data_IF_392752837349
#
_entry.id   IF_392752837349
#
_cell.length_a   1.000
_cell.length_b   1.000
_cell.length_c   1.000
_cell.angle_alpha   90.00
_cell.angle_beta   90.00
_cell.angle_gamma   90.00
#
_symmetry.space_group_name_H-M   'P 1'
#
loop_
_entity.id
_entity.type
_entity.pdbx_description
1 polymer ?
#
# COMPACT_ATOMS: atom_id res chain seq x y z
N UNK A 1 -15.26 2.55 -12.20
CA UNK A 1 -16.41 2.48 -12.79
C UNK A 1 -16.51 4.13 -13.38
N UNK A 2 -15.42 4.93 -13.74
CA UNK A 2 -15.55 6.32 -14.14
C UNK A 2 -15.35 6.32 -15.67
N UNK A 3 -14.43 5.63 -16.40
CA UNK A 3 -14.00 5.56 -17.62
C UNK A 3 -15.06 5.13 -18.31
N UNK A 4 -15.95 3.96 -18.48
CA UNK A 4 -17.27 3.30 -18.62
C UNK A 4 -18.73 4.26 -18.67
N UNK A 5 -18.57 5.70 -17.57
CA UNK A 5 -19.22 6.79 -17.98
C UNK A 5 -18.97 8.07 -18.98
N UNK A 6 -18.11 7.91 -19.30
CA UNK A 6 -17.43 9.21 -20.11
C UNK A 6 -18.15 8.59 -22.03
N UNK A 7 -18.20 7.22 -21.83
CA UNK A 7 -18.90 6.08 -23.55
C UNK A 7 -19.71 5.92 -23.58
N UNK A 8 -20.66 6.22 -22.32
CA UNK A 8 -21.99 5.83 -22.40
C UNK A 8 -22.99 6.39 -23.34
N UNK A 9 -23.67 5.55 -24.41
CA UNK A 9 -24.36 5.94 -25.47
C UNK A 9 -25.24 7.37 -25.47
N UNK A 10 -25.63 7.88 -23.99
CA UNK A 10 -26.32 8.81 -23.64
C UNK A 10 -25.84 10.33 -24.21
N UNK A 11 -24.27 10.05 -23.82
CA UNK A 11 -23.79 11.44 -23.68
C UNK A 11 -22.77 11.78 -25.33
N UNK A 12 -23.04 10.25 -26.20
CA UNK A 12 -22.62 10.25 -27.23
C UNK A 12 -23.92 10.45 -28.49
N UNK A 13 -24.91 10.60 -28.02
CA UNK A 13 -26.08 11.16 -28.91
C UNK A 13 -25.70 12.29 -28.99
N UNK A 14 -25.78 13.22 -27.77
CA UNK A 14 -26.12 14.68 -27.55
C UNK A 14 -24.58 15.37 -28.08
N UNK A 15 -23.20 14.58 -28.16
CA UNK A 15 -21.98 14.98 -28.91
C UNK A 15 -21.92 14.93 -30.36
N UNK A 16 -22.66 13.71 -30.73
CA UNK A 16 -22.51 13.25 -32.34
C UNK A 16 -23.61 13.83 -32.93
N UNK A 17 -24.75 14.52 -32.28
CA UNK A 17 -25.61 15.61 -33.17
C UNK A 17 -24.89 17.14 -33.26
N UNK A 18 -24.29 17.30 -31.41
CA UNK A 18 -23.47 18.61 -32.04
C UNK A 18 -22.25 18.50 -32.46
N UNK A 19 -21.54 17.61 -32.77
CA UNK A 19 -20.31 17.14 -33.87
C UNK A 19 -21.31 16.95 -35.22
N UNK A 20 -22.64 16.22 -35.07
CA UNK A 20 -23.12 17.00 -36.82
C UNK A 20 -23.09 17.86 -37.47
N UNK A 21 -23.89 18.80 -36.32
CA UNK A 21 -23.50 20.12 -36.80
C UNK A 21 -22.36 20.91 -37.09
N UNK A 22 -21.37 20.56 -36.09
CA UNK A 22 -20.11 20.92 -36.22
C UNK A 22 -19.61 20.18 -37.66
N UNK A 23 -19.93 19.15 -38.58
CA UNK A 23 -19.88 18.13 -39.48
C UNK A 23 -20.34 18.89 -40.93
N UNK A 24 -20.73 20.21 -40.47
CA UNK A 24 -20.69 21.14 -41.67
C UNK A 24 -19.86 22.32 -40.79
N UNK A 25 -19.31 22.52 -40.57
CA UNK A 25 -18.13 23.46 -40.15
C UNK A 25 -16.99 23.01 -39.81
N UNK A 26 -16.92 21.66 -40.99
CA UNK A 26 -15.40 20.77 -40.98
C UNK A 26 -13.90 21.67 -41.02
N UNK A 27 -14.11 22.37 -42.10
CA UNK A 27 -13.10 23.45 -42.34
C UNK A 27 -12.33 23.79 -41.12
N UNK A 28 -13.03 23.72 -40.21
CA UNK A 28 -12.31 24.49 -38.99
C UNK A 28 -11.69 23.38 -38.29
N UNK A 29 -11.95 22.32 -38.15
CA UNK A 29 -11.26 20.99 -37.06
C UNK A 29 -9.71 20.58 -37.75
N UNK A 30 -10.29 20.84 -39.07
CA UNK A 30 -8.51 20.40 -39.47
C UNK A 30 -7.48 21.40 -39.65
N UNK A 31 -7.63 22.52 -38.65
CA UNK A 31 -6.76 23.44 -38.44
C UNK A 31 -5.50 22.84 -37.26
N UNK A 32 -4.85 22.17 -37.04
CA UNK A 32 -3.59 21.79 -37.27
C UNK A 32 -3.51 22.52 -35.36
N UNK A 33 -3.49 21.76 -34.33
CA UNK A 33 -2.85 21.78 -32.83
C UNK A 33 -3.97 22.05 -32.10
N UNK A 34 -5.68 21.74 -32.31
CA UNK A 34 -6.52 21.63 -31.25
C UNK A 34 -6.85 20.00 -30.98
N UNK A 35 -6.58 19.68 -29.81
CA UNK A 35 -6.73 18.54 -28.95
C UNK A 35 -8.11 18.70 -29.27
N UNK A 36 -9.01 17.16 -29.25
CA UNK A 36 -10.30 16.91 -28.79
C UNK A 36 -10.12 17.61 -27.20
N UNK A 37 -10.47 18.25 -27.00
CA UNK A 37 -10.35 19.25 -25.41
C UNK A 37 -11.58 18.43 -24.55
N UNK A 38 -12.48 17.43 -25.02
CA UNK A 38 -13.05 17.03 -24.60
C UNK A 38 -13.40 15.92 -23.54
N UNK A 39 -12.02 14.83 -23.86
CA UNK A 39 -11.35 13.91 -23.83
C UNK A 39 -10.49 13.95 -22.27
N UNK A 40 -10.03 15.02 -22.61
CA UNK A 40 -8.93 15.73 -21.34
C UNK A 40 -9.71 16.90 -20.63
N UNK A 41 -10.30 17.53 -20.51
CA UNK A 41 -11.19 17.72 -19.75
C UNK A 41 -12.34 17.20 -19.05
N UNK A 42 -12.63 16.05 -19.56
CA UNK A 42 -13.53 15.28 -18.79
C UNK A 42 -12.45 14.31 -17.92
N UNK A 43 -11.29 13.97 -17.72
CA UNK A 43 -10.84 13.70 -17.06
C UNK A 43 -9.97 14.53 -16.41
N UNK A 44 -9.65 15.47 -16.29
CA UNK A 44 -9.42 16.55 -15.69
C UNK A 44 -10.76 17.23 -14.35
N UNK A 45 -11.69 17.41 -15.18
CA UNK A 45 -12.58 17.18 -14.12
C UNK A 45 -13.66 16.82 -13.05
N UNK A 46 -12.57 14.95 -13.32
CA UNK A 46 -12.99 13.97 -12.37
C UNK A 46 -11.97 13.91 -11.60
N UNK A 47 -11.12 14.48 -11.79
CA UNK A 47 -10.06 14.44 -10.09
C UNK A 47 -9.27 13.09 -10.22
N UNK A 48 -8.82 12.68 -11.15
CA UNK A 48 -8.64 10.90 -10.88
C UNK A 48 -7.23 10.10 -10.50
N UNK A 49 -6.32 11.67 -10.44
CA UNK A 49 -5.15 11.29 -9.68
C UNK A 49 -5.34 11.83 -8.46
N UNK A 50 -6.16 13.01 -8.29
CA UNK A 50 -6.39 13.33 -6.56
C UNK A 50 -5.73 12.03 -5.57
N UNK A 51 -6.46 11.52 -5.52
CA UNK A 51 -6.29 10.35 -4.48
C UNK A 51 -5.26 9.93 -3.93
N UNK A 52 -4.47 9.66 -5.27
CA UNK A 52 -3.07 9.50 -5.36
C UNK A 52 -1.52 10.60 -4.46
N UNK A 53 -2.51 11.79 -5.32
CA UNK A 53 -1.76 12.89 -4.68
C UNK A 53 -1.94 13.21 -2.93
N UNK A 54 -3.16 12.73 -2.54
CA UNK A 54 -3.24 12.62 -1.08
C UNK A 54 -2.54 11.68 -0.37
N UNK A 55 -1.28 10.92 -1.15
CA UNK A 55 -0.80 9.40 -0.32
C UNK A 55 0.36 10.56 0.21
N UNK A 56 0.56 11.02 -0.19
CA UNK A 56 2.02 11.67 0.16
C UNK A 56 1.88 12.47 1.64
N UNK A 57 1.32 13.34 1.76
CA UNK A 57 0.60 14.26 2.65
C UNK A 57 0.27 13.29 4.25
N UNK A 58 0.02 11.84 3.72
CA UNK A 58 -0.96 11.14 4.85
C UNK A 58 0.70 10.18 5.33
N UNK A 59 1.66 9.96 4.55
CA UNK A 59 2.69 9.21 4.74
C UNK A 59 3.43 9.78 5.43
N UNK A 60 3.61 11.61 5.08
CA UNK A 60 4.62 12.59 5.92
C UNK A 60 4.26 12.72 7.23
N UNK A 61 3.43 12.84 7.68
CA UNK A 61 2.49 12.65 9.09
C UNK A 61 2.69 11.44 10.27
N UNK A 62 2.85 9.77 9.48
CA UNK A 62 2.84 8.76 10.01
C UNK A 62 4.33 8.87 11.15
N UNK A 63 5.35 9.31 10.67
CA UNK A 63 6.67 9.55 11.02
C UNK A 63 6.33 10.30 12.29
N UNK A 64 6.03 11.96 12.70
CA UNK A 64 5.91 12.37 13.54
C UNK A 64 4.76 11.74 14.55
N UNK A 65 3.66 11.15 14.07
CA UNK A 65 2.63 10.58 15.29
C UNK A 65 3.21 9.69 15.41
N UNK A 66 4.01 8.54 15.29
CA UNK A 66 4.51 7.51 15.40
C UNK A 66 5.19 8.19 16.63
N UNK A 67 6.27 8.82 16.16
CA UNK A 67 7.32 9.30 17.26
C UNK A 67 6.46 10.11 18.50
N UNK A 68 5.15 10.80 18.53
CA UNK A 68 4.59 11.69 19.96
C UNK A 68 4.00 10.52 20.35
N UNK A 69 3.27 8.89 19.69
CA UNK A 69 3.24 8.03 20.04
C UNK A 69 4.21 7.76 21.07
N UNK A 70 5.20 6.98 20.60
CA UNK A 70 6.16 5.79 21.02
C UNK A 70 7.13 6.60 22.15
N UNK A 71 7.29 7.70 21.75
CA UNK A 71 7.95 8.59 22.96
C UNK A 71 6.74 8.82 24.15
N UNK A 72 5.60 9.12 24.46
CA UNK A 72 5.00 9.11 25.49
C UNK A 72 4.68 7.49 25.61
N UNK A 73 4.47 6.01 25.35
CA UNK A 73 4.74 5.02 25.84
C UNK A 73 5.75 4.51 26.33
N UNK A 74 7.17 5.34 25.76
CA UNK A 74 8.44 5.20 26.67
C UNK A 74 8.77 5.56 27.92
N UNK A 75 8.11 6.88 28.00
CA UNK A 75 7.74 7.59 29.13
C UNK A 75 6.89 6.82 30.39
N UNK A 76 5.78 6.36 29.52
CA UNK A 76 4.92 5.60 30.54
C UNK A 76 5.65 4.61 31.19
N UNK A 77 6.34 3.92 30.17
CA UNK A 77 7.01 2.59 30.42
C UNK A 77 8.22 2.53 31.79
N UNK A 78 9.45 3.74 31.63
CA UNK A 78 10.10 3.80 32.19
C UNK A 78 9.49 4.63 33.88
N UNK A 79 8.49 5.24 33.44
CA UNK A 79 7.42 5.29 34.94
C UNK A 79 7.68 4.01 35.57
N UNK A 80 6.62 3.49 34.83
CA UNK A 80 6.03 2.04 34.89
C UNK A 80 7.71 1.32 36.06
N UNK A 81 8.10 1.30 35.22
CA UNK A 81 9.64 0.26 35.62
C UNK A 81 10.05 0.92 37.23
N UNK A 82 10.14 2.23 36.96
CA UNK A 82 11.06 3.12 38.56
C UNK A 82 9.45 2.63 39.37
N UNK A 83 8.57 2.76 39.44
CA UNK A 83 7.14 2.64 40.19
C UNK A 83 7.72 1.31 40.87
N UNK A 84 8.10 0.26 39.94
CA UNK A 84 7.68 -1.00 40.95
C UNK A 84 8.92 -1.37 40.91
N UNK A 85 10.26 -0.82 40.56
CA UNK A 85 11.62 -0.23 41.93
C UNK A 85 11.34 0.00 43.10
N UNK A 86 10.92 1.19 43.07
CA UNK A 86 10.78 1.58 44.71
C UNK A 86 9.28 0.88 45.66
N UNK A 87 9.04 0.05 44.76
CA UNK A 87 8.02 -1.06 45.45
C UNK A 87 8.79 -2.31 45.98
N UNK A 88 10.07 -2.37 45.57
CA UNK A 88 10.89 -3.52 45.95
C UNK A 88 11.39 -3.51 47.09
N UNK A 89 11.37 -4.50 48.12
CA UNK A 89 12.83 -4.32 49.40
C UNK A 89 13.73 -3.62 49.15
N UNK A 90 14.43 -2.86 50.05
CA UNK A 90 15.37 -2.09 49.81
C UNK A 90 16.97 -2.90 49.90
N UNK A 91 16.68 -4.65 50.39
CA UNK A 91 17.50 -5.58 49.85
C UNK A 91 17.80 -5.56 48.54
N UNK A 92 16.75 -5.60 48.06
CA UNK A 92 16.65 -5.70 46.38
C UNK A 92 16.83 -4.44 45.63
N UNK A 93 16.11 -3.09 46.11
CA UNK A 93 16.38 -1.92 45.25
C UNK A 93 18.20 -1.41 45.24
N UNK A 94 18.70 -1.87 45.85
CA UNK A 94 20.11 -1.74 46.31
C UNK A 94 20.88 -2.69 44.96
N UNK A 95 20.56 -3.50 44.23
CA UNK A 95 20.60 -4.37 43.63
C UNK A 95 20.50 -4.14 41.74
N UNK A 96 19.17 -3.25 41.80
CA UNK A 96 19.21 -3.06 40.58
C UNK A 96 20.17 -2.00 39.76
N UNK A 97 20.58 -2.46 38.63
CA UNK A 97 21.81 -1.53 38.14
C UNK A 97 21.65 -0.74 36.91
N UNK A 98 21.47 0.61 37.25
CA UNK A 98 21.21 1.34 36.01
C UNK A 98 19.40 2.35 36.20
N UNK A 99 19.42 3.48 35.83
CA UNK A 99 17.93 3.95 36.13
C UNK A 99 17.22 3.82 34.76
N UNK A 100 16.14 3.30 35.19
CA UNK A 100 15.12 3.36 34.12
C UNK A 100 14.98 4.83 33.95
N UNK A 101 14.95 4.83 32.21
CA UNK A 101 14.85 6.49 31.57
C UNK A 101 14.50 6.15 30.23
N UNK A 102 13.41 7.20 29.68
CA UNK A 102 12.71 7.15 28.08
C UNK A 102 13.92 7.90 27.62
N UNK A 103 13.70 7.17 26.19
CA UNK A 103 14.96 7.51 24.87
C UNK A 103 14.51 8.91 24.88
N UNK A 104 15.94 9.77 24.75
CA UNK A 104 15.43 11.42 24.24
C UNK A 104 15.78 11.37 22.97
N UNK A 105 16.01 10.62 21.73
CA UNK A 105 16.08 10.18 20.58
C UNK A 105 15.11 9.36 19.90
N UNK A 106 14.63 9.54 19.54
CA UNK A 106 13.44 8.65 18.19
C UNK A 106 14.11 9.39 16.67
N UNK A 107 14.80 8.07 16.29
CA UNK A 107 15.14 7.34 15.06
C UNK A 107 14.24 7.49 13.60
N UNK A 108 13.86 8.64 13.16
CA UNK A 108 12.80 8.55 11.52
C UNK A 108 13.08 7.74 10.64
N UNK A 109 14.68 7.57 10.58
CA UNK A 109 15.80 7.39 9.48
C UNK A 109 14.51 6.44 8.53
N UNK A 110 13.88 5.21 9.13
CA UNK A 110 13.87 4.44 8.23
C UNK A 110 12.22 4.88 7.44
N UNK A 111 11.56 5.69 8.44
CA UNK A 111 10.63 5.82 7.16
C UNK A 111 10.51 7.20 6.21
N UNK A 112 11.59 8.20 6.61
CA UNK A 112 12.60 8.78 5.68
C UNK A 112 13.14 8.64 4.55
N UNK A 113 13.44 7.42 4.57
CA UNK A 113 14.67 6.63 3.54
C UNK A 113 14.02 6.45 2.71
N UNK A 114 12.66 5.97 2.81
CA UNK A 114 11.79 5.38 1.86
C UNK A 114 10.88 6.65 1.29
N UNK A 115 10.91 7.97 1.72
CA UNK A 115 9.94 8.73 1.18
C UNK A 115 10.43 8.88 -0.46
N UNK A 116 11.69 9.42 -0.66
CA UNK A 116 11.92 9.39 -2.56
C UNK A 116 11.51 8.61 -3.08
N UNK A 117 11.60 6.77 -2.66
CA UNK A 117 11.08 5.67 -3.56
C UNK A 117 9.41 6.02 -3.58
N UNK A 118 9.06 6.27 -2.13
CA UNK A 118 7.23 6.37 -2.78
C UNK A 118 6.78 7.81 -3.54
N UNK A 119 7.69 8.84 -3.56
CA UNK A 119 7.60 9.95 -4.15
C UNK A 119 7.46 9.35 -5.41
N UNK A 120 8.35 8.94 -6.39
CA UNK A 120 8.63 7.88 -7.23
C UNK A 120 7.44 7.34 -7.69
N UNK A 121 6.57 6.43 -7.20
CA UNK A 121 5.80 5.56 -7.84
C UNK A 121 4.27 6.27 -7.86
N UNK A 122 4.14 7.70 -6.74
CA UNK A 122 3.03 8.75 -7.02
C UNK A 122 3.29 9.18 -8.41
N UNK A 123 4.51 9.69 -8.79
CA UNK A 123 5.29 10.08 -10.36
C UNK A 123 4.57 9.51 -10.86
N UNK A 124 5.15 7.81 -10.89
CA UNK A 124 5.15 6.90 -12.03
C UNK A 124 3.25 7.18 -12.55
N UNK A 125 2.59 7.08 -11.42
CA UNK A 125 1.19 6.99 -11.63
C UNK A 125 0.55 7.97 -12.23
N UNK A 126 1.52 9.42 -11.95
CA UNK A 126 0.87 10.48 -12.92
C UNK A 126 1.27 10.70 -14.21
N UNK A 127 2.27 9.85 -15.26
CA UNK A 127 2.82 9.62 -15.91
C UNK A 127 1.84 8.79 -16.54
N UNK A 128 2.08 7.30 -16.11
CA UNK A 128 1.15 6.46 -16.46
C UNK A 128 -0.43 6.70 -17.03
N UNK A 129 -0.70 7.48 -16.06
CA UNK A 129 -2.41 8.15 -16.71
C UNK A 129 -2.03 8.99 -17.35
N UNK A 130 -1.31 9.67 -17.56
CA UNK A 130 -1.38 11.02 -18.71
C UNK A 130 -1.32 10.60 -20.08
N UNK A 131 -0.37 9.78 -20.12
CA UNK A 131 0.70 10.06 -21.59
C UNK A 131 -0.19 8.91 -22.24
N UNK A 132 0.27 7.71 -21.94
CA UNK A 132 -0.42 6.36 -22.19
C UNK A 132 -1.62 6.13 -22.65
N UNK A 133 -2.34 7.14 -21.72
CA UNK A 133 -4.00 6.97 -21.50
C UNK A 133 -4.71 7.86 -22.67
N UNK A 134 -3.73 9.05 -23.02
CA UNK A 134 -4.43 10.24 -23.67
C UNK A 134 -3.82 9.35 -25.14
N UNK A 135 -2.68 8.97 -25.09
CA UNK A 135 -2.12 8.35 -26.56
C UNK A 135 -3.66 7.76 -27.03
N UNK A 136 -3.77 6.79 -26.50
CA UNK A 136 -4.84 5.50 -26.72
C UNK A 136 -6.41 6.13 -27.09
N UNK A 137 -6.61 6.94 -26.28
CA UNK A 137 -8.06 7.59 -26.30
C UNK A 137 -8.05 8.08 -27.24
N UNK A 138 -7.03 9.15 -27.99
CA UNK A 138 -6.80 9.75 -28.65
C UNK A 138 -7.08 8.85 -29.92
N UNK A 139 -6.10 7.93 -30.34
CA UNK A 139 -5.79 6.57 -31.35
C UNK A 139 -7.39 6.70 -31.31
N UNK A 140 -8.18 5.96 -30.67
CA UNK A 140 -9.26 5.51 -30.67
C UNK A 140 -10.48 6.37 -30.95
N UNK A 141 -10.38 7.74 -30.90
CA UNK A 141 -11.06 9.21 -31.63
C UNK A 141 -10.93 9.33 -32.87
N UNK A 142 -9.41 9.36 -33.15
CA UNK A 142 -9.27 9.21 -34.87
C UNK A 142 -9.21 8.15 -35.22
N UNK A 143 -9.38 7.05 -34.82
CA UNK A 143 -10.02 5.89 -35.68
C UNK A 143 -11.65 5.69 -35.63
N UNK A 144 -12.14 6.25 -35.14
CA UNK A 144 -13.55 6.40 -35.15
C UNK A 144 -13.65 7.86 -36.46
N UNK A 145 -13.31 8.65 -36.15
CA UNK A 145 -13.35 9.71 -36.86
C UNK A 145 -13.11 9.59 -38.58
N UNK A 146 -12.04 8.86 -38.39
CA UNK A 146 -11.63 8.22 -40.37
C UNK A 146 -12.55 7.26 -40.61
N UNK A 147 -13.51 6.17 -39.35
CA UNK A 147 -14.22 5.50 -40.26
C UNK A 147 -15.23 6.22 -40.37
N UNK A 148 -16.00 6.86 -39.72
CA UNK A 148 -16.85 7.70 -39.93
C UNK A 148 -17.11 8.46 -41.47
N UNK A 149 -15.50 9.46 -41.65
CA UNK A 149 -15.52 9.67 -42.92
C UNK A 149 -15.08 8.82 -44.31
N UNK A 150 -15.08 7.73 -44.42
CA UNK A 150 -15.12 6.23 -44.79
C UNK A 150 -16.49 6.09 -45.72
N UNK A 151 -17.40 6.00 -44.03
CA UNK A 151 -18.89 5.79 -44.46
C UNK A 151 -19.56 6.68 -45.41
N UNK A 152 -19.41 7.99 -44.67
CA UNK A 152 -19.49 9.16 -46.00
C UNK A 152 -19.17 9.33 -47.30
N UNK A 153 -17.53 9.38 -47.35
CA UNK A 153 -17.13 9.06 -48.76
C UNK A 153 -17.61 7.62 -49.56
N UNK A 154 -18.03 6.74 -49.23
CA UNK A 154 -18.55 5.81 -49.61
C UNK A 154 -19.94 5.88 -50.02
N UNK A 155 -20.55 6.72 -48.97
CA UNK A 155 -22.25 6.98 -49.23
C UNK A 155 -22.47 7.96 -50.78
N UNK A 156 -21.42 9.06 -50.56
CA UNK A 156 -20.97 9.66 -51.54
C UNK A 156 -20.92 8.98 -53.09
N UNK A 157 -20.28 8.11 -52.91
CA UNK A 157 -19.70 7.51 -53.97
C UNK A 157 -20.60 6.18 -55.23
N UNK A 158 -21.39 5.79 -53.91
CA UNK A 158 -22.98 5.21 -54.55
C UNK A 158 -23.72 5.99 -54.88
N UNK A 159 -23.95 7.31 -53.95
CA UNK A 159 -24.98 7.91 -54.67
C UNK A 159 -24.84 8.45 -56.21
N UNK A 160 -23.28 9.14 -56.35
CA UNK A 160 -22.73 9.96 -57.47
C UNK A 160 -22.96 8.66 -58.73
N UNK A 161 -22.83 7.37 -58.36
CA UNK A 161 -22.71 6.04 -58.99
C UNK A 161 -23.69 5.89 -60.20
N UNK A 162 -24.76 6.45 -59.74
CA UNK A 162 -26.46 6.15 -60.10
C UNK A 162 -26.70 4.74 -60.15
N UNK A 163 -25.80 3.72 -58.97
CA UNK A 163 -26.48 2.14 -58.62
C UNK A 163 -27.26 2.30 -58.21
N UNK A 164 -28.11 3.32 -57.43
CA UNK A 164 -28.87 3.19 -56.92
C UNK A 164 -30.39 4.05 -57.57
N UNK A 165 -30.28 4.09 -58.87
CA UNK A 165 -30.67 4.95 -60.01
C UNK A 165 -32.61 4.63 -60.20
N UNK A 166 -33.38 5.00 -59.64
CA UNK A 166 -35.20 4.89 -60.03
C UNK A 166 -35.62 4.01 -58.93
N UNK A 167 -34.49 2.92 -58.25
CA UNK A 167 -35.69 1.95 -56.97
C UNK A 167 -35.45 2.81 -55.81
N UNK A 168 -36.45 3.42 -55.27
CA UNK A 168 -36.53 4.11 -53.79
C UNK A 168 -36.02 3.28 -53.11
N UNK A 169 -36.31 1.89 -52.92
CA UNK A 169 -36.59 0.95 -52.01
C UNK A 169 -34.72 0.60 -52.14
N UNK A 170 -34.22 0.89 -53.29
CA UNK A 170 -32.69 0.81 -53.20
C UNK A 170 -32.37 1.42 -52.48
N UNK A 171 -32.01 2.89 -52.66
CA UNK A 171 -31.67 3.81 -52.06
C UNK A 171 -31.99 3.92 -50.70
N UNK A 172 -33.25 3.16 -50.42
CA UNK A 172 -33.83 3.01 -48.49
C UNK A 172 -33.16 2.23 -48.14
N UNK A 173 -32.74 0.84 -48.64
CA UNK A 173 -32.02 -0.18 -47.59
C UNK A 173 -30.51 -0.01 -47.84
N UNK A 174 -29.78 1.15 -49.09
CA UNK A 174 -28.46 1.63 -48.84
C UNK A 174 -28.58 2.62 -47.93
N UNK A 175 -29.41 3.33 -47.08
CA UNK A 175 -29.18 4.18 -46.38
C UNK A 175 -29.28 3.84 -44.62
N UNK A 176 -30.58 2.83 -44.59
CA UNK A 176 -30.24 2.16 -43.37
C UNK A 176 -29.20 1.30 -42.94
N UNK A 177 -28.59 0.61 -44.39
CA UNK A 177 -26.74 0.01 -44.02
C UNK A 177 -26.33 0.78 -43.57
N UNK A 178 -25.71 1.89 -44.22
CA UNK A 178 -24.55 3.34 -44.13
C UNK A 178 -25.11 3.30 -42.65
N UNK A 179 -26.40 3.89 -42.18
CA UNK A 179 -27.17 4.02 -40.91
C UNK A 179 -26.66 3.26 -39.63
N UNK A 180 -26.61 1.59 -39.73
CA UNK A 180 -26.25 0.42 -39.07
C UNK A 180 -24.75 0.79 -39.20
N UNK A 181 -23.82 0.27 -40.14
CA UNK A 181 -22.72 0.82 -40.03
C UNK A 181 -21.84 1.81 -39.31
N UNK A 182 -22.46 2.92 -39.47
CA UNK A 182 -22.66 4.04 -38.49
C UNK A 182 -22.53 3.63 -36.89
N UNK A 183 -23.86 3.29 -36.95
CA UNK A 183 -24.20 2.81 -35.36
C UNK A 183 -23.02 1.98 -34.68
N UNK A 184 -22.63 0.79 -35.68
CA UNK A 184 -21.56 -0.19 -34.86
C UNK A 184 -20.47 0.25 -34.54
N UNK A 185 -20.05 1.78 -35.52
CA UNK A 185 -19.01 2.20 -35.25
C UNK A 185 -19.06 2.79 -33.58
N UNK A 186 -20.06 3.54 -33.30
CA UNK A 186 -20.16 4.03 -31.94
C UNK A 186 -20.80 3.15 -30.99
N UNK A 187 -21.03 1.79 -31.33
CA UNK A 187 -21.33 0.83 -30.00
C UNK A 187 -19.55 0.15 -29.79
N UNK A 188 -18.64 0.51 -30.51
CA UNK A 188 -17.22 0.15 -30.28
C UNK A 188 -16.62 1.10 -29.50
N UNK A 189 -17.27 2.12 -29.26
CA UNK A 189 -16.36 3.33 -28.42
C UNK A 189 -16.53 2.92 -26.77
N UNK A 190 -17.63 2.32 -26.19
CA UNK A 190 -17.68 2.10 -25.07
C UNK A 190 -16.94 0.85 -24.54
N UNK A 191 -16.65 -0.05 -25.98
CA UNK A 191 -16.06 -1.76 -25.33
C UNK A 191 -14.33 -1.32 -25.35
N UNK A 192 -13.94 -0.36 -26.17
CA UNK A 192 -12.49 0.70 -26.15
C UNK A 192 -12.17 1.43 -24.76
N UNK A 193 -13.24 2.00 -24.55
CA UNK A 193 -12.87 2.88 -23.30
C UNK A 193 -13.09 1.71 -22.23
N UNK A 194 -13.73 0.43 -21.99
CA UNK A 194 -13.52 -0.32 -20.93
C UNK A 194 -12.36 -1.08 -21.23
N UNK A 195 -11.68 -1.19 -21.93
CA UNK A 195 -10.26 -2.01 -22.41
C UNK A 195 -9.50 -1.33 -21.82
N UNK A 196 -9.22 0.49 -22.08
CA UNK A 196 -8.21 1.28 -21.71
C UNK A 196 -8.34 0.79 -19.98
N UNK A 197 -9.67 1.22 -19.90
CA UNK A 197 -9.99 1.45 -18.34
C UNK A 197 -9.28 0.01 -17.59
N UNK A 198 -9.26 -0.89 -17.89
CA UNK A 198 -9.28 -2.09 -16.92
C UNK A 198 -7.69 -2.16 -17.53
N UNK A 199 -6.91 -1.79 -18.65
CA UNK A 199 -5.42 -1.67 -18.51
C UNK A 199 -4.71 -1.29 -17.42
N UNK A 200 -5.63 0.26 -17.07
CA UNK A 200 -4.93 1.43 -16.22
C UNK A 200 -5.28 0.91 -15.08
N UNK A 201 -5.92 0.06 -14.63
CA UNK A 201 -6.72 -0.36 -13.50
C UNK A 201 -5.45 -1.47 -12.78
N UNK A 202 -4.86 -2.37 -13.99
CA UNK A 202 -3.98 -3.25 -13.40
C UNK A 202 -2.64 -2.60 -13.26
N UNK A 203 -2.38 -1.70 -14.00
CA UNK A 203 -1.02 -1.03 -13.81
C UNK A 203 -1.26 -0.21 -12.34
N UNK A 204 -2.27 0.60 -11.82
CA UNK A 204 -2.34 1.60 -10.85
C UNK A 204 -2.29 0.38 -9.76
N UNK A 205 -3.01 -0.98 -9.69
CA UNK A 205 -2.90 -1.96 -8.85
C UNK A 205 -1.39 -2.78 -8.29
N UNK A 206 -0.79 -2.52 -9.36
CA UNK A 206 0.70 -2.89 -9.67
C UNK A 206 1.61 -2.07 -8.54
N UNK A 207 1.11 -0.82 -9.22
CA UNK A 207 2.28 0.45 -8.32
C UNK A 207 1.37 0.25 -6.85
N UNK A 208 0.29 0.51 -6.55
CA UNK A 208 -0.35 0.52 -5.26
C UNK A 208 -0.24 -0.80 -4.16
N UNK A 209 0.46 -2.04 -5.19
CA UNK A 209 1.13 -2.94 -4.28
C UNK A 209 2.59 -2.90 -4.14
N UNK A 210 3.32 -2.10 -5.13
CA UNK A 210 4.47 -1.89 -4.45
C UNK A 210 4.70 -0.85 -3.58
N UNK A 211 3.60 0.29 -3.65
CA UNK A 211 3.54 1.24 -3.02
C UNK A 211 3.80 0.73 -1.13
N UNK A 212 2.45 -0.01 -1.09
CA UNK A 212 2.03 -1.03 0.33
C UNK A 212 3.50 -1.74 1.02
N UNK A 213 4.09 -2.56 0.11
CA UNK A 213 4.96 -3.55 0.26
C UNK A 213 6.29 -2.45 0.78
N UNK A 214 6.65 -1.59 -0.05
CA UNK A 214 7.55 -0.74 0.74
C UNK A 214 7.17 0.30 1.72
N UNK A 215 6.37 0.43 1.83
CA UNK A 215 6.07 0.93 3.07
C UNK A 215 5.59 0.38 4.49
N UNK A 216 5.19 -0.98 4.50
CA UNK A 216 4.99 -1.93 4.90
C UNK A 216 6.26 -2.72 6.19
N UNK A 217 7.76 -2.38 4.86
CA UNK A 217 9.04 -2.85 4.79
C UNK A 217 9.48 -1.68 5.91
N UNK A 218 9.21 -0.53 5.77
CA UNK A 218 9.57 0.64 6.12
C UNK A 218 9.40 0.44 7.43
N UNK A 219 8.21 0.74 7.84
CA UNK A 219 6.79 0.33 9.27
C UNK A 219 7.59 -1.04 10.13
N UNK A 220 7.68 -2.25 9.39
CA UNK A 220 8.43 -3.15 10.25
C UNK A 220 10.02 -2.73 10.47
N UNK A 221 11.07 -1.81 9.63
CA UNK A 221 11.73 -1.53 10.77
C UNK A 221 11.77 -0.49 11.61
N UNK A 222 10.88 0.41 11.77
CA UNK A 222 10.47 1.05 12.32
C UNK A 222 10.51 0.46 13.71
N UNK A 223 9.20 -0.43 13.64
CA UNK A 223 8.71 -1.05 14.67
C UNK A 223 9.73 -2.06 15.50
N UNK A 224 10.66 -2.30 14.69
CA UNK A 224 11.80 -2.82 15.04
C UNK A 224 12.96 -2.08 16.06
N UNK A 225 13.16 -0.99 15.16
CA UNK A 225 13.85 0.04 16.18
C UNK A 225 12.99 0.03 17.43
N UNK A 226 11.76 0.68 17.61
CA UNK A 226 10.96 1.07 18.62
C UNK A 226 11.08 -0.12 19.84
N UNK A 227 11.06 -1.17 19.20
CA UNK A 227 10.87 -2.46 19.94
C UNK A 227 12.41 -3.02 20.86
N UNK A 228 13.98 -2.15 20.33
CA UNK A 228 14.80 -2.02 20.87
C UNK A 228 15.01 -1.03 22.07
N UNK A 229 14.39 0.15 21.52
CA UNK A 229 13.95 1.14 22.97
C UNK A 229 13.09 0.63 24.21
N UNK A 230 12.42 -0.27 23.67
CA UNK A 230 11.47 -0.61 24.90
C UNK A 230 12.35 -1.42 25.61
N UNK A 231 12.72 -2.36 24.91
CA UNK A 231 13.71 -3.33 25.62
C UNK A 231 14.75 -2.48 26.56
N UNK A 232 15.23 -1.42 26.23
CA UNK A 232 16.21 -0.71 26.70
C UNK A 232 15.76 -0.08 28.19
N UNK A 233 14.33 0.78 27.92
CA UNK A 233 13.16 1.17 29.21
C UNK A 233 13.96 0.08 29.92
N UNK A 234 13.46 -1.09 30.04
CA UNK A 234 13.08 -2.12 30.82
C UNK A 234 14.57 -2.99 31.48
N UNK A 235 15.39 -2.94 30.63
CA UNK A 235 16.68 -3.60 30.64
C UNK A 235 16.79 -3.73 32.40
N UNK A 236 16.67 -2.90 32.89
CA UNK A 236 17.47 -2.34 34.47
C UNK A 236 16.63 -3.79 35.33
N UNK A 237 15.25 -3.93 35.29
CA UNK A 237 14.34 -4.58 36.08
C UNK A 237 14.55 -6.25 35.09
N UNK A 238 14.75 -6.36 34.26
CA UNK A 238 15.03 -7.65 33.31
C UNK A 238 16.33 -8.12 33.71
N UNK A 239 17.31 -7.78 33.67
CA UNK A 239 18.45 -7.74 34.41
C UNK A 239 18.77 -8.32 36.05
N UNK A 240 17.80 -7.51 36.40
CA UNK A 240 17.97 -7.83 38.00
C UNK A 240 17.12 -9.20 38.66
N UNK A 241 15.74 -9.51 37.37
CA UNK A 241 15.17 -10.54 37.49
C UNK A 241 16.21 -11.75 36.91
N UNK A 242 17.19 -11.59 36.03
CA UNK A 242 17.69 -12.88 35.60
C UNK A 242 19.12 -13.03 36.65
N UNK A 243 19.49 -11.80 37.06
CA UNK A 243 20.37 -11.99 38.21
C UNK A 243 19.78 -12.61 39.60
N UNK A 244 18.36 -12.39 39.53
CA UNK A 244 18.14 -13.15 41.27
C UNK A 244 17.85 -14.79 40.51
N UNK A 245 17.12 -15.10 39.52
CA UNK A 245 16.88 -16.51 38.79
C UNK A 245 18.33 -17.52 39.45
N UNK A 246 19.54 -16.88 38.66
CA UNK A 246 20.69 -17.01 38.81
C UNK A 246 21.49 -17.39 40.03
N UNK A 247 20.79 -16.70 40.95
CA UNK A 247 21.34 -16.41 42.28
C UNK A 247 20.74 -17.51 43.35
N UNK A 248 19.54 -17.72 42.73
CA UNK A 248 18.20 -19.00 43.45
C UNK A 248 18.67 -20.00 43.11
N UNK A 249 19.17 -20.50 41.82
CA UNK A 249 19.34 -21.55 41.24
C UNK A 249 20.70 -22.02 41.74
N UNK A 250 21.81 -20.92 42.10
CA UNK A 250 23.20 -21.43 42.77
C UNK A 250 23.15 -22.05 43.82
N UNK A 251 21.55 -21.12 44.94
CA UNK A 251 21.71 -21.50 46.14
C UNK A 251 20.62 -23.10 46.19
N UNK A 252 20.02 -23.46 45.39
CA UNK A 252 19.32 -25.16 45.07
C UNK A 252 20.44 -25.75 45.04
N UNK A 253 21.53 -25.45 43.97
CA UNK A 253 22.89 -26.42 43.80
C UNK A 253 23.12 -26.50 45.41
N UNK A 254 23.67 -25.47 45.77
CA UNK A 254 24.05 -25.63 47.07
C UNK A 254 24.14 -26.63 47.99
N UNK A 255 22.37 -26.06 48.05
CA UNK A 255 21.68 -27.10 49.04
C UNK A 255 21.55 -28.33 48.85
N UNK A 256 21.50 -29.20 47.99
CA UNK A 256 21.99 -30.06 47.39
C UNK A 256 22.70 -30.65 47.60
N UNK A 257 23.75 -30.41 47.47
CA UNK A 257 25.16 -30.23 47.61
C UNK A 257 25.69 -30.86 48.85
N UNK A 258 24.79 -30.06 50.14
CA UNK A 258 25.29 -30.07 51.59
C UNK A 258 24.39 -30.85 51.90
N UNK A 259 23.22 -31.33 51.40
CA UNK A 259 22.25 -32.29 51.49
C UNK A 259 23.20 -33.83 51.28
N UNK A 260 23.42 -33.98 49.92
CA UNK A 260 24.33 -35.14 49.70
C UNK A 260 25.80 -35.43 50.48
N UNK A 261 26.05 -34.27 51.12
CA UNK A 261 27.07 -34.30 52.52
C UNK A 261 26.92 -34.89 53.61
N UNK A 262 25.94 -34.26 53.69
CA UNK A 262 25.31 -34.83 55.47
C UNK A 262 24.81 -36.09 55.13
N UNK A 263 24.18 -36.93 53.70
CA UNK A 263 23.68 -37.96 53.49
C UNK A 263 25.48 -38.97 53.64
N UNK A 264 25.89 -38.50 53.36
CA UNK A 264 27.44 -39.15 52.92
C UNK A 264 27.70 -39.49 55.22
N UNK A 265 27.55 -38.37 55.28
CA UNK A 265 28.09 -38.35 56.77
C UNK A 265 27.43 -39.12 57.82
N UNK A 266 25.71 -39.10 57.66
CA UNK A 266 24.82 -40.40 58.14
C UNK A 266 25.39 -41.16 57.74
N UNK A 267 25.63 -41.66 56.29
CA UNK A 267 26.40 -43.61 56.34
C UNK A 267 27.15 -43.64 56.56
N UNK A 268 28.51 -42.56 56.74
CA UNK A 268 29.80 -42.74 57.24
C UNK A 268 29.66 -43.07 58.83
N UNK A 269 28.58 -42.26 59.51
CA UNK A 269 28.44 -42.24 60.68
C UNK A 269 27.56 -43.66 60.80
N UNK A 270 27.01 -44.17 60.75
CA UNK A 270 26.42 -45.51 60.34
C UNK A 270 27.26 -46.50 60.10
N UNK A 271 27.91 -46.72 59.36
CA UNK A 271 29.06 -47.56 59.07
C UNK A 271 30.01 -47.79 60.46
N UNK A 272 30.41 -46.60 60.86
CA UNK A 272 31.18 -46.05 62.55
C UNK A 272 30.53 -46.89 63.50
N UNK A 273 29.31 -46.65 63.84
CA UNK A 273 28.36 -47.19 64.73
C UNK A 273 28.22 -48.62 64.38
N UNK A 274 27.63 -49.39 63.66
CA UNK A 274 28.06 -50.77 62.84
C UNK A 274 29.44 -51.31 63.61
N UNK A 275 30.47 -50.58 63.19
CA UNK A 275 31.95 -51.34 63.78
C UNK A 275 31.95 -51.06 65.11
N UNK A 276 31.65 -50.19 65.92
CA UNK A 276 31.73 -50.13 67.15
C UNK A 276 30.53 -51.34 68.09
N UNK A 277 29.67 -51.90 67.25
CA UNK A 277 28.88 -52.86 67.71
C UNK A 277 29.37 -54.75 67.47
N UNK A 278 29.54 -54.45 66.44
CA UNK A 278 30.86 -55.75 66.33
C UNK A 278 32.09 -55.95 67.11
N UNK A 279 32.54 -55.10 67.37
CA UNK A 279 33.69 -55.04 67.97
C UNK A 279 33.65 -55.53 69.78
N UNK A 280 32.33 -55.71 70.29
CA UNK A 280 32.14 -56.09 71.67
C UNK A 280 31.47 -57.26 71.99
N UNK A 281 31.86 -58.22 71.57
CA UNK A 281 32.14 -59.67 71.62
C UNK A 281 33.11 -60.56 71.93
N UNK A 282 34.39 -59.95 72.71
CA UNK A 282 35.24 -61.60 73.11
C UNK A 282 34.23 -62.27 73.82
#
# INVERSE_FOLDING_TARGET
MAVSDIFQLNRVVGSVWRGALELIGIARLFRRGKTPEYVVSAFQQREVFSPVAGLGPIVDKLGPQLEGRDLKDFDELASYTQREIKGLPSAIQSKVIGTPQAPTTYDRKPLQDVRPVLARFEDDVRKLGSEDFVRSARNAVVYLALWELLIVVFGLVIFASGVLGDNGQATLVALVLLLALAMIGLLIMPLVGRAIAARLKTRIFAVQTDYAKTLQKAADAQLEVAMRLRRDATAPLTRLVDAQAELHNQQLVRLHTVETELNRLEQDVNKLGRKGLFGLRG
#
